data_IF_890923179433
#
_entry.id   IF_890923179433
#
_cell.length_a   1.000
_cell.length_b   1.000
_cell.length_c   1.000
_cell.angle_alpha   90.00
_cell.angle_beta   90.00
_cell.angle_gamma   90.00
#
_symmetry.space_group_name_H-M   'P 1'
#
loop_
_entity.id
_entity.type
_entity.pdbx_description
1 polymer ?
#
# COMPACT_ATOMS: atom_id res chain seq x y z
N UNK A 1 6.29 -13.29 19.65
CA UNK A 1 6.16 -11.95 18.42
C UNK A 1 7.02 -12.45 17.41
N UNK A 2 7.35 -12.70 16.94
CA UNK A 2 8.02 -13.45 15.28
C UNK A 2 7.85 -11.64 14.32
N UNK A 3 9.31 -11.24 14.94
CA UNK A 3 9.60 -9.98 14.34
C UNK A 3 10.04 -10.96 12.50
N UNK A 4 9.45 -11.14 11.71
CA UNK A 4 9.74 -11.31 10.00
C UNK A 4 9.73 -9.83 9.68
N UNK A 5 10.69 -9.82 8.53
CA UNK A 5 10.91 -8.61 8.01
C UNK A 5 9.35 -8.20 6.95
N UNK A 6 8.83 -7.73 7.69
CA UNK A 6 7.74 -7.17 7.36
C UNK A 6 7.52 -5.75 6.97
N UNK A 7 7.34 -5.09 6.11
CA UNK A 7 6.96 -3.42 6.25
C UNK A 7 5.59 -3.32 6.04
N UNK A 8 5.07 -2.70 6.49
CA UNK A 8 3.29 -2.48 6.99
C UNK A 8 3.67 -0.56 6.85
N UNK A 9 2.88 -0.04 5.56
CA UNK A 9 2.66 1.22 5.23
C UNK A 9 1.56 1.43 4.61
N UNK A 10 0.71 2.78 4.85
CA UNK A 10 -0.15 3.41 3.79
C UNK A 10 0.26 4.46 2.60
N UNK A 11 -0.44 3.83 1.61
CA UNK A 11 -0.07 5.11 0.01
C UNK A 11 -0.92 6.09 0.35
N UNK A 12 -0.56 7.56 0.71
CA UNK A 12 -1.60 8.70 0.95
C UNK A 12 -1.39 9.50 -0.79
N UNK A 13 -2.67 9.27 -1.70
CA UNK A 13 -2.46 10.00 -2.53
C UNK A 13 -2.32 11.75 -1.82
N UNK A 14 -2.20 12.64 -2.97
CA UNK A 14 -2.27 14.02 -2.35
C UNK A 14 -3.36 14.57 -2.37
N UNK A 15 -4.45 14.01 -3.08
CA UNK A 15 -5.97 14.21 -3.18
C UNK A 15 -6.20 13.88 -1.48
N UNK A 16 -5.67 13.28 -1.09
CA UNK A 16 -6.27 12.55 0.58
C UNK A 16 -5.35 13.52 1.52
N UNK A 17 -6.61 14.47 2.21
CA UNK A 17 -5.71 14.91 3.74
C UNK A 17 -5.99 14.12 4.92
N UNK A 18 -5.58 14.33 5.70
CA UNK A 18 -5.78 13.43 6.91
C UNK A 18 -5.24 14.09 8.12
N UNK A 19 -6.28 14.56 8.80
CA UNK A 19 -6.49 15.53 9.77
C UNK A 19 -6.64 14.50 11.16
N UNK A 20 -6.41 15.02 12.29
CA UNK A 20 -6.63 14.28 13.55
C UNK A 20 -8.09 14.64 14.39
N UNK A 21 -8.97 15.49 13.43
CA UNK A 21 -10.13 16.34 14.07
C UNK A 21 -11.40 15.09 13.42
N UNK A 22 -11.32 14.83 11.45
CA UNK A 22 -12.04 13.77 11.04
C UNK A 22 -11.38 12.50 10.60
N UNK A 23 -12.68 11.74 10.79
CA UNK A 23 -12.60 10.40 10.23
C UNK A 23 -12.76 10.17 8.96
N UNK A 24 -13.10 11.69 7.78
CA UNK A 24 -13.23 11.20 6.27
C UNK A 24 -12.31 10.93 5.72
N UNK A 25 -11.07 11.44 5.80
CA UNK A 25 -9.92 11.44 5.56
C UNK A 25 -9.04 9.83 5.76
N UNK A 26 -9.56 9.11 6.93
CA UNK A 26 -9.48 7.57 7.14
C UNK A 26 -10.55 6.73 6.46
N UNK A 27 -11.20 6.98 6.24
CA UNK A 27 -12.39 6.69 5.29
C UNK A 27 -12.03 6.37 4.11
N UNK A 28 -11.52 7.83 3.14
CA UNK A 28 -11.04 7.61 1.97
C UNK A 28 -10.08 7.12 2.03
N UNK A 29 -8.69 7.03 2.96
CA UNK A 29 -7.82 6.22 2.78
C UNK A 29 -8.01 4.61 2.85
N UNK A 30 -8.80 3.85 3.91
CA UNK A 30 -9.37 2.87 3.45
C UNK A 30 -9.39 2.29 2.34
N UNK A 31 -9.91 3.03 1.47
CA UNK A 31 -10.01 2.59 -0.36
C UNK A 31 -9.02 2.35 -0.88
N UNK A 32 -8.08 3.60 -0.32
CA UNK A 32 -6.61 3.66 -1.51
C UNK A 32 -6.25 2.26 -1.77
N UNK A 33 -6.07 1.36 -0.54
CA UNK A 33 -5.20 -0.16 -0.70
C UNK A 33 -6.12 -1.32 -1.59
N UNK A 34 -7.06 -1.29 -1.49
CA UNK A 34 -7.92 -1.92 -2.26
C UNK A 34 -8.10 -1.32 -3.59
N UNK A 35 -8.36 -0.77 -3.91
CA UNK A 35 -8.18 0.31 -5.34
C UNK A 35 -6.61 0.30 -6.30
N UNK A 36 -5.81 0.51 -5.64
CA UNK A 36 -4.80 0.02 -5.76
C UNK A 36 -4.44 -1.69 -5.96
N UNK A 37 -4.97 -2.33 -5.39
CA UNK A 37 -4.51 -3.61 -5.66
C UNK A 37 -5.49 -3.82 -6.90
N UNK A 38 -6.66 -3.72 -7.47
CA UNK A 38 -7.34 -4.18 -8.10
C UNK A 38 -6.49 -3.87 -9.62
N UNK A 39 -6.43 -2.42 -9.43
CA UNK A 39 -5.53 -2.06 -10.35
C UNK A 39 -3.69 -2.55 -10.85
N UNK A 40 -3.33 -3.25 -10.05
CA UNK A 40 -2.20 -4.32 -9.68
C UNK A 40 -2.70 -5.24 -10.82
N UNK A 41 -3.55 -6.27 -9.89
CA UNK A 41 -4.20 -7.50 -10.95
C UNK A 41 -4.28 -7.20 -11.66
N UNK A 42 -4.85 -5.93 -12.96
CA UNK A 42 -5.18 -5.54 -13.68
C UNK A 42 -3.89 -5.72 -14.59
N UNK A 43 -3.10 -4.73 -14.43
CA UNK A 43 -1.27 -4.74 -15.18
C UNK A 43 -0.59 -5.62 -14.57
N UNK A 44 -0.84 -7.05 -14.14
CA UNK A 44 0.09 -7.67 -13.50
C UNK A 44 1.41 -7.39 -13.63
N UNK A 45 1.83 -6.65 -13.00
CA UNK A 45 3.15 -6.25 -12.79
C UNK A 45 3.71 -6.65 -11.32
N UNK A 46 3.00 -6.10 -10.63
CA UNK A 46 3.15 -6.54 -9.02
C UNK A 46 2.36 -6.98 -7.89
N UNK A 47 2.63 -7.51 -7.50
CA UNK A 47 1.34 -8.13 -6.42
C UNK A 47 2.01 -7.98 -5.24
N UNK A 48 1.80 -7.17 -4.09
CA UNK A 48 1.50 -6.35 -3.10
C UNK A 48 0.18 -7.02 -2.11
N UNK A 49 0.36 -7.44 -0.88
CA UNK A 49 -0.92 -7.53 0.03
C UNK A 49 -1.41 -6.56 1.05
N UNK A 50 -2.50 -6.31 1.14
CA UNK A 50 -3.22 -5.87 2.26
C UNK A 50 -3.81 -6.01 3.07
N UNK A 51 -3.97 -4.92 4.49
CA UNK A 51 -4.78 -5.82 5.20
C UNK A 51 -5.57 -4.75 5.76
N UNK A 52 -6.50 -5.43 6.88
CA UNK A 52 -7.30 -4.23 8.21
C UNK A 52 -6.72 -4.84 8.99
N UNK A 53 -6.41 -3.69 10.08
CA UNK A 53 -5.77 -3.98 11.80
C UNK A 53 -6.75 -3.13 12.51
N UNK A 54 -8.07 -3.64 13.57
CA UNK A 54 -8.85 -2.77 14.45
C UNK A 54 -9.33 -2.06 13.60
N UNK A 55 -9.06 -0.48 14.18
CA UNK A 55 -10.17 0.54 13.66
C UNK A 55 -9.07 1.73 12.77
N UNK A 56 -7.83 0.70 12.47
CA UNK A 56 -6.56 1.10 11.20
C UNK A 56 -7.47 1.00 9.70
N UNK A 57 -7.12 1.89 8.92
CA UNK A 57 -7.20 1.94 7.47
C UNK A 57 -6.46 0.80 6.71
N UNK A 58 -7.39 -0.01 5.49
CA UNK A 58 -6.45 -0.98 5.07
C UNK A 58 -4.89 -0.13 4.48
N UNK A 59 -3.76 -1.24 5.15
CA UNK A 59 -2.33 -0.73 4.66
C UNK A 59 -1.91 -1.61 3.91
N UNK A 60 -1.09 -1.39 3.13
CA UNK A 60 0.16 -2.34 2.29
C UNK A 60 0.75 -3.03 3.39
N UNK A 61 1.24 -4.67 3.43
CA UNK A 61 2.27 -5.57 3.99
C UNK A 61 3.04 -6.26 2.89
N UNK A 62 4.28 -5.95 3.26
CA UNK A 62 5.65 -6.92 1.79
C UNK A 62 6.10 -7.85 3.07
N UNK A 63 6.23 -8.85 2.91
CA UNK A 63 7.42 -9.61 3.89
C UNK A 63 8.12 -9.58 2.78
N UNK A 64 9.32 -9.33 3.26
CA UNK A 64 10.66 -9.56 2.23
C UNK A 64 11.10 -10.86 3.03
N UNK A 65 11.00 -11.80 2.13
CA UNK A 65 11.59 -13.17 2.87
C UNK A 65 12.32 -14.21 1.17
N UNK A 66 12.44 -13.49 0.17
CA UNK A 66 12.82 -14.06 -1.34
C UNK A 66 14.52 -13.40 -1.36
N UNK A 67 15.63 -14.03 -0.64
CA UNK A 67 16.85 -13.47 -1.04
C UNK A 67 17.73 -13.01 -2.17
N UNK A 68 16.39 -13.49 -3.07
CA UNK A 68 16.74 -12.54 -4.58
C UNK A 68 16.31 -11.67 -4.74
N UNK A 69 15.32 -10.45 -3.80
CA UNK A 69 15.16 -9.60 -4.35
C UNK A 69 16.59 -8.71 -4.15
N UNK A 70 16.69 -7.52 -4.98
CA UNK A 70 17.18 -6.63 -4.93
C UNK A 70 16.85 -5.12 -4.34
N UNK A 71 17.52 -4.15 -4.65
CA UNK A 71 16.78 -3.03 -3.91
C UNK A 71 16.15 -2.21 -5.10
N UNK A 72 16.38 -2.60 -6.60
CA UNK A 72 16.11 -1.78 -7.57
C UNK A 72 14.22 -2.62 -7.86
N UNK A 73 14.09 -3.86 -6.85
CA UNK A 73 13.10 -4.33 -7.43
C UNK A 73 11.93 -3.86 -5.88
N UNK A 74 12.43 -3.30 -4.70
CA UNK A 74 11.64 -2.08 -3.74
C UNK A 74 11.72 -1.49 -4.61
N UNK A 75 12.56 -0.59 -4.94
CA UNK A 75 12.36 0.53 -5.77
C UNK A 75 11.08 0.64 -7.03
N UNK A 76 11.50 -0.51 -7.70
CA UNK A 76 10.51 -0.54 -8.71
C UNK A 76 8.57 -0.74 -7.97
N UNK A 77 8.59 -1.48 -6.78
CA UNK A 77 7.26 -1.94 -6.20
C UNK A 77 6.75 -0.21 -5.22
N UNK A 78 7.61 0.59 -5.34
CA UNK A 78 7.06 1.79 -4.85
C UNK A 78 6.85 2.69 -5.94
N UNK A 79 7.66 2.90 -7.07
CA UNK A 79 7.17 3.34 -8.17
C UNK A 79 5.80 3.04 -9.14
N UNK A 80 5.76 1.95 -9.22
CA UNK A 80 4.81 1.20 -9.63
C UNK A 80 3.56 1.64 -8.43
N UNK A 81 3.27 2.12 -7.25
CA UNK A 81 2.67 2.03 -6.98
C UNK A 81 2.34 3.35 -7.00
N UNK A 82 3.31 4.46 -7.14
CA UNK A 82 3.07 5.94 -7.66
C UNK A 82 2.47 6.10 -8.57
N UNK A 83 2.36 5.21 -9.71
CA UNK A 83 2.58 5.44 -11.10
C UNK A 83 0.83 4.96 -11.31
N UNK A 84 0.67 3.93 -10.59
CA UNK A 84 -1.22 3.64 -10.92
C UNK A 84 -1.84 4.57 -9.63
N UNK A 85 -1.19 5.42 -9.12
CA UNK A 85 -2.41 5.91 -7.92
C UNK A 85 -2.47 7.53 -8.86
N UNK A 86 -1.75 7.76 -9.84
CA UNK A 86 -2.44 8.71 -10.88
C UNK A 86 -3.54 8.49 -11.39
N UNK A 87 -4.08 7.65 -11.54
CA UNK A 87 -5.20 7.03 -12.25
C UNK A 87 -6.43 7.59 -11.13
N UNK A 88 -6.09 8.13 -10.07
CA UNK A 88 -7.28 8.33 -9.33
C UNK A 88 -6.98 9.88 -8.60
#
# INVERSE_FOLDING_TARGET
MIEGPNVCFWYIPSSIVITDEHDEGKTHLNKVAPSLKALMMEKGTIMVTYQPLGDLPNFFRIAISNPAIQKEDLDFVLNEIEELAKCF
#
